data_IF_442112521448
#
_entry.id   IF_442112521448
#
_cell.length_a   1.000
_cell.length_b   1.000
_cell.length_c   1.000
_cell.angle_alpha   90.00
_cell.angle_beta   90.00
_cell.angle_gamma   90.00
#
_symmetry.space_group_name_H-M   'P 1'
#
loop_
_entity.id
_entity.type
_entity.pdbx_description
1 polymer ?
#
# COMPACT_ATOMS: atom_id res chain seq x y z
N UNK A 1 0.46 -9.33 5.26
CA UNK A 1 0.71 -8.08 6.25
C UNK A 1 1.78 -8.12 6.98
N UNK A 2 2.67 -7.53 7.11
CA UNK A 2 3.81 -7.02 8.17
C UNK A 2 3.38 -7.79 9.46
N UNK A 3 4.56 -8.34 9.73
CA UNK A 3 4.54 -9.40 11.72
C UNK A 3 3.34 -10.85 10.99
N UNK A 4 2.71 -11.31 9.96
CA UNK A 4 2.39 -12.31 9.99
C UNK A 4 3.27 -13.16 8.76
N UNK A 5 3.94 -14.45 9.74
CA UNK A 5 4.45 -15.50 8.67
C UNK A 5 3.83 -16.26 7.43
N UNK A 6 5.01 -16.47 6.93
CA UNK A 6 3.95 -16.77 5.46
C UNK A 6 5.04 -18.25 5.12
N UNK A 7 4.75 -19.32 5.10
CA UNK A 7 5.19 -20.54 5.18
C UNK A 7 6.03 -20.76 4.14
N UNK A 8 7.09 -22.13 3.75
CA UNK A 8 7.74 -21.96 2.71
C UNK A 8 7.03 -22.44 1.01
N UNK A 9 5.69 -22.82 1.64
CA UNK A 9 4.97 -23.82 0.60
C UNK A 9 4.30 -22.06 -0.22
N UNK A 10 4.02 -21.01 0.31
CA UNK A 10 2.99 -19.86 0.39
C UNK A 10 4.21 -18.83 -0.22
N UNK A 11 5.19 -18.97 -0.25
CA UNK A 11 6.15 -17.82 -0.62
C UNK A 11 6.15 -17.70 -1.98
N UNK A 12 6.48 -18.74 -2.95
CA UNK A 12 5.38 -18.59 -4.52
C UNK A 12 4.08 -17.58 -4.71
N UNK A 13 3.55 -17.79 -4.65
CA UNK A 13 2.07 -17.57 -4.15
C UNK A 13 1.91 -16.53 -3.80
N UNK A 14 3.04 -15.85 -2.75
CA UNK A 14 3.43 -14.29 -2.04
C UNK A 14 4.02 -13.56 -3.16
N UNK A 15 4.53 -13.92 -4.16
CA UNK A 15 5.55 -13.19 -4.83
C UNK A 15 4.67 -12.93 -5.90
N UNK A 16 3.78 -13.85 -6.40
CA UNK A 16 2.59 -13.58 -7.78
C UNK A 16 1.73 -12.21 -7.12
N UNK A 17 1.01 -12.73 -6.15
CA UNK A 17 0.49 -11.38 -5.17
C UNK A 17 1.07 -10.17 -5.39
N UNK A 18 1.97 -9.96 -5.22
CA UNK A 18 2.94 -8.94 -5.35
C UNK A 18 3.44 -8.59 -6.48
N UNK A 19 4.02 -9.14 -7.15
CA UNK A 19 3.76 -8.55 -8.64
C UNK A 19 2.71 -8.39 -9.46
N UNK A 20 1.80 -9.21 -9.50
CA UNK A 20 0.38 -8.53 -9.53
C UNK A 20 -0.17 -7.33 -9.26
N UNK A 21 -0.16 -6.99 -7.68
CA UNK A 21 -0.69 -5.67 -6.93
C UNK A 21 0.57 -4.35 -8.00
N UNK A 22 2.28 -4.87 -7.96
CA UNK A 22 2.73 -3.92 -8.35
C UNK A 22 2.45 -3.70 -10.04
N UNK A 23 1.86 -4.54 -10.63
CA UNK A 23 1.31 -3.96 -12.21
C UNK A 23 0.47 -3.38 -11.99
N UNK A 24 -0.85 -3.58 -11.36
CA UNK A 24 -2.05 -3.41 -11.02
C UNK A 24 -1.33 -1.87 -10.61
N UNK A 25 -0.77 -1.44 -10.21
CA UNK A 25 -0.73 -0.02 -9.40
C UNK A 25 0.05 0.98 -10.42
N UNK A 26 0.79 0.01 -11.38
CA UNK A 26 1.63 0.81 -12.79
C UNK A 26 0.77 1.39 -13.80
N UNK A 27 -0.69 0.48 -13.72
CA UNK A 27 -1.25 0.56 -14.91
C UNK A 27 -2.30 1.66 -14.35
N UNK A 28 -2.61 1.88 -13.27
CA UNK A 28 -3.25 3.16 -12.77
C UNK A 28 -2.85 4.32 -12.33
N UNK A 29 -3.41 5.17 -12.32
CA UNK A 29 -3.02 6.81 -12.33
C UNK A 29 -3.80 7.27 -11.02
N UNK A 30 -4.68 6.65 -10.13
CA UNK A 30 -5.14 6.73 -9.03
C UNK A 30 -5.33 5.14 -8.26
N UNK A 31 -4.97 5.32 -7.33
CA UNK A 31 -5.28 4.02 -6.25
C UNK A 31 -6.07 4.24 -4.82
N UNK A 32 -6.92 3.49 -4.98
CA UNK A 32 -8.15 3.89 -3.84
C UNK A 32 -8.19 2.53 -2.76
N UNK A 33 -7.24 2.94 -1.59
CA UNK A 33 -7.12 1.81 -0.70
C UNK A 33 -8.03 1.72 0.41
N UNK A 34 -8.66 0.94 0.36
CA UNK A 34 -10.13 0.57 0.99
C UNK A 34 -10.44 -0.11 2.02
N UNK A 35 -9.27 -0.60 2.55
CA UNK A 35 -8.54 -1.79 3.23
C UNK A 35 -8.90 -1.18 4.75
N UNK A 36 -8.62 -1.82 5.35
CA UNK A 36 -9.52 -1.77 6.92
C UNK A 36 -8.41 -1.52 7.78
N UNK A 37 -7.54 -2.22 7.90
CA UNK A 37 -5.89 -2.41 8.71
C UNK A 37 -5.21 -1.38 8.41
N UNK A 38 -4.26 -0.82 9.76
CA UNK A 38 -2.84 0.18 8.93
C UNK A 38 -2.07 -1.10 8.21
N UNK A 39 -1.91 -1.89 9.00
CA UNK A 39 -0.91 -3.20 8.34
C UNK A 39 -0.91 -3.33 6.88
N UNK A 40 -2.35 -3.40 6.33
CA UNK A 40 -2.64 -3.96 4.86
C UNK A 40 -1.94 -2.26 4.18
N UNK A 41 -2.56 -1.35 4.57
CA UNK A 41 -1.91 -0.24 4.06
C UNK A 41 -0.64 0.04 3.80
N UNK A 42 0.22 -0.45 4.36
CA UNK A 42 1.59 -0.63 3.82
C UNK A 42 2.31 -0.27 2.86
N UNK A 43 2.07 -2.06 2.18
CA UNK A 43 3.22 -2.45 0.99
C UNK A 43 2.25 -1.32 -0.30
N UNK A 44 1.04 -1.36 -0.27
CA UNK A 44 0.49 -0.18 -1.38
C UNK A 44 1.22 1.48 -1.40
N UNK A 45 1.21 1.83 -0.21
CA UNK A 45 1.73 2.95 0.05
C UNK A 45 3.13 3.25 -0.38
N UNK A 46 4.08 1.93 0.07
CA UNK A 46 5.22 2.53 -0.37
C UNK A 46 5.61 2.36 -1.43
N UNK A 47 5.49 1.14 -2.33
CA UNK A 47 4.94 1.29 -4.28
C UNK A 47 4.26 2.39 -4.74
N UNK A 48 3.50 2.76 -4.42
CA UNK A 48 2.75 4.18 -4.83
C UNK A 48 4.13 5.27 -4.54
N UNK A 49 4.25 5.32 -3.47
CA UNK A 49 5.17 6.49 -2.95
C UNK A 49 6.45 6.22 -3.85
N UNK A 50 7.17 5.08 -4.52
CA UNK A 50 8.05 4.77 -4.83
C UNK A 50 8.07 5.30 -6.94
N UNK A 51 6.55 4.77 -6.73
CA UNK A 51 5.98 5.35 -8.16
C UNK A 51 5.16 6.57 -8.67
N UNK A 52 5.45 7.63 -7.43
CA UNK A 52 5.15 8.57 -7.49
C UNK A 52 3.58 8.78 -8.14
N UNK A 53 3.44 7.68 -7.45
CA UNK A 53 1.57 7.49 -7.42
C UNK A 53 0.49 8.36 -6.53
N UNK A 54 -0.81 8.85 -7.06
CA UNK A 54 -1.74 9.52 -6.19
C UNK A 54 -2.51 8.26 -5.62
N UNK A 55 -2.45 8.62 -4.11
CA UNK A 55 -2.93 7.40 -3.01
C UNK A 55 -4.03 8.05 -2.06
N UNK A 56 -5.02 7.55 -2.26
CA UNK A 56 -6.21 8.01 -1.65
C UNK A 56 -6.58 6.74 -0.24
N UNK A 57 -6.79 7.40 0.95
CA UNK A 57 -7.16 6.52 1.89
C UNK A 57 -8.84 7.08 2.33
N UNK A 58 -9.70 6.17 1.88
CA UNK A 58 -10.70 6.04 2.78
C UNK A 58 -10.81 5.33 4.35
N UNK A 59 -10.36 6.54 5.34
CA UNK A 59 -10.23 6.28 6.27
C UNK A 59 -11.88 7.06 7.39
N UNK A 60 -13.00 6.16 7.36
CA UNK A 60 -14.32 6.35 8.16
C UNK A 60 -13.83 7.79 9.20
N UNK A 61 -13.26 8.68 9.23
CA UNK A 61 -12.89 9.51 10.42
C UNK A 61 -12.57 10.70 9.35
N UNK A 62 -12.98 11.98 9.30
CA UNK A 62 -12.57 13.28 8.68
C UNK A 62 -10.86 13.36 8.92
N UNK A 63 -9.77 13.08 8.27
CA UNK A 63 -8.85 13.36 7.96
C UNK A 63 -8.24 14.41 7.39
N UNK A 64 -7.93 15.50 6.78
CA UNK A 64 -8.01 16.39 6.02
C UNK A 64 -7.08 15.95 4.48
N UNK A 65 -7.88 16.41 3.28
CA UNK A 65 -7.20 15.96 2.29
C UNK A 65 -6.03 16.56 2.16
N UNK A 66 -4.65 16.25 2.49
CA UNK A 66 -3.15 16.77 2.04
C UNK A 66 -2.08 15.41 2.75
N UNK A 67 -2.24 14.41 1.81
CA UNK A 67 -1.39 13.81 1.69
C UNK A 67 -0.85 13.95 0.10
N UNK A 68 -0.42 15.02 -0.45
CA UNK A 68 0.65 15.16 -1.32
C UNK A 68 2.35 14.74 -0.73
N UNK A 69 2.51 13.30 -1.42
CA UNK A 69 3.64 12.66 -1.60
C UNK A 69 4.77 13.15 -1.19
N UNK A 70 4.87 13.92 0.30
CA UNK A 70 6.28 13.97 0.53
C UNK A 70 6.48 13.37 1.47
N UNK A 71 6.58 12.53 2.15
CA UNK A 71 7.32 11.63 2.92
C UNK A 71 6.64 11.81 4.45
N UNK A 72 5.58 11.64 4.70
CA UNK A 72 5.08 11.45 6.41
C UNK A 72 6.31 10.83 7.44
N UNK A 73 6.86 11.81 7.93
CA UNK A 73 8.16 11.36 8.97
C UNK A 73 7.30 10.43 9.78
N UNK A 74 6.03 10.61 10.31
CA UNK A 74 5.06 9.45 10.91
C UNK A 74 5.06 8.16 10.54
N UNK A 75 5.64 7.78 9.79
CA UNK A 75 5.50 6.48 8.80
C UNK A 75 7.19 5.00 9.19
N UNK A 76 7.83 5.80 9.80
CA UNK A 76 9.48 5.18 9.97
C UNK A 76 9.19 5.18 11.52
N UNK A 77 9.31 4.04 12.64
CA UNK A 77 9.68 4.31 14.10
C UNK A 77 11.08 4.88 14.14
#
# INVERSE_FOLDING_TARGET
>A
MPGHTVGESLLNQVKEDVSTLEQLIDEHDAIFLLMDSRESRWLPTVIGAAKQKVLTYCCKYEMPLKLNVNVCPLLIP
#
